data_IF_245749351906
#
_entry.id   IF_245749351906
#
_cell.length_a   1.000
_cell.length_b   1.000
_cell.length_c   1.000
_cell.angle_alpha   90.00
_cell.angle_beta   90.00
_cell.angle_gamma   90.00
#
_symmetry.space_group_name_H-M   'P 1'
#
loop_
_entity.id
_entity.type
_entity.pdbx_description
1 polymer ?
#
# COMPACT_ATOMS: atom_id res chain seq x y z
N UNK A 1 -31.49 -40.25 -19.66
CA UNK A 1 -32.00 -38.54 -19.16
C UNK A 1 -30.91 -38.66 -18.14
N UNK A 2 -29.58 -38.32 -18.73
CA UNK A 2 -28.46 -37.74 -17.52
C UNK A 2 -28.67 -36.70 -17.44
N UNK A 3 -29.40 -35.68 -16.68
CA UNK A 3 -29.17 -34.72 -16.50
C UNK A 3 -27.29 -33.67 -16.47
N UNK A 4 -26.44 -33.34 -16.70
CA UNK A 4 -25.55 -32.85 -16.58
C UNK A 4 -26.18 -31.31 -15.95
N UNK A 5 -26.52 -30.67 -14.60
CA UNK A 5 -26.20 -30.19 -14.15
C UNK A 5 -24.58 -29.60 -14.10
N UNK A 6 -24.11 -29.18 -15.43
CA UNK A 6 -22.61 -29.02 -16.04
C UNK A 6 -23.05 -27.17 -15.02
N UNK A 7 -22.63 -26.84 -14.17
CA UNK A 7 -23.08 -25.26 -13.67
C UNK A 7 -22.13 -24.89 -14.44
N UNK A 8 -21.88 -23.38 -14.91
CA UNK A 8 -21.31 -22.47 -15.52
C UNK A 8 -20.31 -22.52 -14.66
N UNK A 9 -20.11 -22.45 -13.26
CA UNK A 9 -18.82 -22.59 -12.37
C UNK A 9 -17.95 -23.84 -12.54
N UNK A 10 -17.70 -24.85 -13.43
CA UNK A 10 -16.88 -25.56 -13.57
C UNK A 10 -15.46 -24.83 -14.33
N UNK A 11 -15.78 -24.19 -15.28
CA UNK A 11 -14.65 -23.63 -16.17
C UNK A 11 -14.37 -22.98 -15.06
N UNK A 12 -14.87 -21.55 -14.35
CA UNK A 12 -14.63 -20.93 -13.32
C UNK A 12 -13.30 -21.42 -12.48
N UNK A 13 -13.38 -22.87 -11.90
CA UNK A 13 -12.16 -23.40 -10.89
C UNK A 13 -11.29 -23.75 -11.66
N UNK A 14 -11.11 -23.87 -13.15
CA UNK A 14 -10.18 -23.77 -13.51
C UNK A 14 -9.09 -22.84 -13.23
N UNK A 15 -9.58 -20.70 -13.15
CA UNK A 15 -9.07 -20.30 -12.77
C UNK A 15 -9.01 -20.40 -11.02
N UNK A 16 -7.49 -19.66 -10.98
CA UNK A 16 -7.32 -20.09 -9.51
C UNK A 16 -7.15 -18.65 -9.20
N UNK A 17 -8.06 -18.39 -8.14
CA UNK A 17 -9.13 -17.44 -7.89
C UNK A 17 -8.14 -17.01 -6.72
N UNK A 18 -7.50 -16.02 -6.40
CA UNK A 18 -7.05 -15.27 -5.17
C UNK A 18 -7.86 -14.99 -3.84
N UNK A 19 -7.79 -16.02 -2.78
CA UNK A 19 -8.98 -16.25 -1.61
C UNK A 19 -9.71 -17.35 -1.96
N UNK A 20 -9.80 -18.20 -3.10
CA UNK A 20 -10.46 -19.11 -3.66
C UNK A 20 -12.07 -18.70 -3.70
N UNK A 21 -13.18 -19.25 -4.34
CA UNK A 21 -14.44 -19.53 -4.20
C UNK A 21 -15.04 -18.31 -2.99
N UNK A 22 -15.82 -17.26 -3.09
CA UNK A 22 -16.61 -16.65 -2.04
C UNK A 22 -17.44 -17.94 -1.57
N UNK A 23 -17.12 -18.71 -0.21
CA UNK A 23 -18.14 -19.26 0.42
C UNK A 23 -19.08 -18.62 1.38
N UNK A 24 -20.07 -19.46 1.87
CA UNK A 24 -20.56 -19.01 3.36
C UNK A 24 -19.37 -19.13 3.99
N UNK A 25 -18.08 -19.50 5.11
CA UNK A 25 -17.46 -19.04 5.74
C UNK A 25 -16.75 -18.07 5.55
N UNK A 26 -16.60 -17.23 4.66
CA UNK A 26 -16.24 -16.16 4.03
C UNK A 26 -16.86 -14.74 5.06
N UNK A 27 -18.52 -15.57 5.34
CA UNK A 27 -19.31 -14.34 5.17
C UNK A 27 -18.65 -13.35 6.79
N UNK A 28 -18.47 -14.09 8.11
CA UNK A 28 -18.06 -13.58 9.51
C UNK A 28 -16.63 -12.94 9.42
N UNK A 29 -15.36 -13.54 8.74
CA UNK A 29 -14.67 -12.57 8.39
C UNK A 29 -14.95 -11.04 7.55
N UNK A 30 -15.31 -11.03 6.76
CA UNK A 30 -15.32 -10.12 5.53
C UNK A 30 -16.14 -9.01 6.45
N UNK A 31 -17.24 -9.67 7.62
CA UNK A 31 -18.27 -8.15 8.30
C UNK A 31 -17.07 -7.88 9.63
N UNK A 32 -16.15 -8.46 9.55
CA UNK A 32 -15.51 -8.34 10.96
C UNK A 32 -14.24 -7.37 9.88
N UNK A 33 -13.57 -7.33 8.83
CA UNK A 33 -12.74 -6.74 8.44
C UNK A 33 -13.36 -5.48 7.99
N UNK A 34 -14.77 -5.65 7.42
CA UNK A 34 -15.12 -4.27 7.07
C UNK A 34 -15.79 -3.36 8.05
N UNK A 35 -15.72 -3.45 9.37
CA UNK A 35 -16.24 -3.00 10.15
C UNK A 35 -15.22 -2.82 10.74
N UNK A 36 -13.66 -3.16 10.94
CA UNK A 36 -12.41 -2.72 11.61
C UNK A 36 -12.08 -1.70 10.21
N UNK A 37 -12.30 -2.33 9.03
CA UNK A 37 -11.52 -1.14 8.18
C UNK A 37 -12.79 0.52 8.14
N UNK A 38 -14.08 0.51 8.57
CA UNK A 38 -15.04 1.23 8.98
C UNK A 38 -14.50 2.50 9.99
N UNK A 39 -14.24 1.67 11.21
CA UNK A 39 -13.82 2.24 12.31
C UNK A 39 -12.40 3.13 11.84
N UNK A 40 -11.33 2.76 11.06
CA UNK A 40 -10.33 3.60 10.88
C UNK A 40 -10.80 4.59 9.22
N UNK A 41 -11.76 4.68 9.30
CA UNK A 41 -12.11 5.54 8.15
C UNK A 41 -12.38 7.31 8.85
N UNK A 42 -12.61 7.12 9.90
CA UNK A 42 -12.45 8.33 10.61
C UNK A 42 -11.33 9.39 10.94
N UNK A 43 -10.65 8.25 11.13
CA UNK A 43 -8.78 8.63 11.64
C UNK A 43 -8.12 8.97 10.04
N UNK A 44 -8.34 8.36 9.13
CA UNK A 44 -8.22 8.64 7.83
C UNK A 44 -8.58 9.50 7.29
N UNK A 45 -9.62 10.37 7.57
CA UNK A 45 -10.39 11.19 6.65
C UNK A 45 -10.04 12.35 7.51
N UNK A 46 -9.87 12.44 8.94
CA UNK A 46 -9.24 13.41 9.72
C UNK A 46 -8.32 13.54 9.46
N UNK A 47 -6.91 12.76 8.71
CA UNK A 47 -5.48 13.04 8.66
C UNK A 47 -5.81 13.95 6.68
N UNK A 48 -6.66 13.45 5.99
CA UNK A 48 -6.53 13.85 4.69
C UNK A 48 -6.73 15.56 5.01
N UNK A 49 -7.97 15.83 5.67
CA UNK A 49 -8.80 17.70 5.80
C UNK A 49 -7.68 17.99 6.64
N UNK A 50 -7.07 17.55 7.71
CA UNK A 50 -6.12 18.65 8.35
C UNK A 50 -4.86 18.82 7.46
N UNK A 51 -5.21 20.29 7.61
CA UNK A 51 -3.81 20.84 6.80
C UNK A 51 -2.21 20.08 7.17
N UNK A 52 -1.86 20.27 8.33
CA UNK A 52 -0.94 20.08 9.07
C UNK A 52 -0.64 18.64 8.53
N UNK A 53 -1.69 17.25 8.19
CA UNK A 53 -1.16 16.27 8.03
C UNK A 53 -1.38 15.93 6.34
N UNK A 54 -1.80 16.81 5.47
CA UNK A 54 -2.46 16.62 4.10
C UNK A 54 -0.82 16.33 3.37
N UNK A 55 -0.96 14.89 2.98
CA UNK A 55 -0.12 14.61 1.81
C UNK A 55 -0.99 13.93 0.61
N UNK A 56 -0.24 13.92 -0.56
CA UNK A 56 -0.33 13.41 -1.83
C UNK A 56 -0.39 11.65 -1.71
N UNK A 57 0.24 11.49 -0.84
CA UNK A 57 1.02 9.88 -0.93
C UNK A 57 -0.22 9.17 -0.15
N UNK A 58 -1.24 10.09 0.34
CA UNK A 58 -2.27 9.22 1.26
C UNK A 58 -3.67 9.18 0.03
N UNK A 59 -3.62 9.62 -1.43
CA UNK A 59 -4.09 9.17 -1.94
C UNK A 59 -4.32 8.08 -2.40
N UNK A 60 -3.12 7.11 -2.56
CA UNK A 60 -3.34 5.78 -3.08
C UNK A 60 -3.83 4.94 -1.98
N UNK A 61 -3.25 4.56 -0.73
CA UNK A 61 -4.27 4.76 0.23
C UNK A 61 -5.68 4.65 0.54
N UNK A 62 -5.98 6.04 0.07
CA UNK A 62 -7.59 5.98 0.09
C UNK A 62 -8.27 5.04 -1.37
N UNK A 63 -7.27 5.04 -2.09
CA UNK A 63 -7.89 4.09 -3.02
C UNK A 63 -8.01 2.64 -2.63
N UNK A 64 -6.96 2.18 -2.17
CA UNK A 64 -6.75 1.04 -1.39
C UNK A 64 -8.32 0.95 -0.86
N UNK A 65 -8.25 1.64 0.39
CA UNK A 65 -9.09 0.91 1.05
C UNK A 65 -10.75 1.00 0.55
N UNK A 66 -11.04 1.82 -0.20
CA UNK A 66 -12.38 1.51 -1.01
C UNK A 66 -12.38 0.61 -2.06
N UNK A 67 -11.14 -0.13 -2.47
CA UNK A 67 -11.28 -1.66 -3.36
C UNK A 67 -11.43 -2.78 -2.29
N UNK A 68 -10.96 -2.48 -1.41
CA UNK A 68 -10.98 -3.61 0.03
C UNK A 68 -12.33 -3.65 0.66
N UNK A 69 -12.87 -2.61 1.02
CA UNK A 69 -14.55 -2.46 0.99
C UNK A 69 -15.44 -3.09 -0.19
N UNK A 70 -14.80 -2.43 -1.05
CA UNK A 70 -15.68 -3.03 -1.93
C UNK A 70 -15.39 -4.51 -2.56
N UNK A 71 -14.39 -5.21 -1.99
CA UNK A 71 -14.01 -6.41 -2.35
C UNK A 71 -14.47 -7.36 -1.38
N UNK A 72 -14.79 -6.79 0.45
CA UNK A 72 -15.16 -7.54 1.34
C UNK A 72 -16.56 -7.41 1.28
N UNK A 73 -17.30 -6.60 0.75
CA UNK A 73 -18.39 -6.09 0.20
C UNK A 73 -19.10 -7.34 -0.71
N UNK A 74 -18.57 -7.32 -1.43
CA UNK A 74 -18.73 -8.29 -2.97
C UNK A 74 -18.68 -9.59 -2.10
N UNK A 75 -17.45 -10.09 -1.62
CA UNK A 75 -17.69 -11.53 -0.64
C UNK A 75 -18.80 -11.69 0.69
N UNK A 76 -18.79 -10.80 0.98
CA UNK A 76 -20.22 -11.08 2.02
C UNK A 76 -21.63 -11.39 1.31
N UNK A 77 -21.75 -10.38 0.68
CA UNK A 77 -22.91 -10.35 -0.50
C UNK A 77 -23.27 -12.13 -1.21
N UNK A 78 -21.90 -12.31 -1.68
CA UNK A 78 -21.66 -13.80 -2.75
C UNK A 78 -22.32 -14.39 -1.61
N UNK A 79 -21.45 -14.86 -0.40
CA UNK A 79 -21.33 -16.43 0.77
C UNK A 79 -23.04 -16.00 1.19
N UNK A 80 -23.97 -15.44 0.52
CA UNK A 80 -25.83 -15.44 0.90
C UNK A 80 -26.74 -15.69 -0.23
N UNK A 81 -26.02 -15.04 -1.62
CA UNK A 81 -27.05 -14.66 -2.64
C UNK A 81 -26.00 -15.71 -3.89
N UNK A 82 -27.03 -16.09 -4.55
CA UNK A 82 -26.76 -16.28 -6.02
C UNK A 82 -25.72 -15.35 -6.73
N UNK A 83 -24.78 -15.49 -7.30
CA UNK A 83 -24.14 -13.97 -8.20
C UNK A 83 -23.62 -14.66 -9.38
N UNK A 84 -23.67 -13.58 -10.16
CA UNK A 84 -22.84 -13.97 -11.76
C UNK A 84 -20.90 -13.90 -11.74
N UNK A 85 -21.03 -14.09 -12.95
CA UNK A 85 -19.63 -13.95 -13.69
C UNK A 85 -19.03 -12.39 -13.10
N UNK A 86 -20.08 -11.31 -13.08
CA UNK A 86 -19.79 -10.12 -13.27
C UNK A 86 -19.21 -9.44 -11.82
N UNK A 87 -19.81 -9.88 -10.73
CA UNK A 87 -19.60 -10.21 -9.05
C UNK A 87 -18.06 -10.44 -8.88
N UNK A 88 -17.84 -11.76 -8.92
CA UNK A 88 -16.54 -12.31 -9.08
C UNK A 88 -15.51 -11.61 -9.64
N UNK A 89 -15.79 -11.50 -11.18
CA UNK A 89 -14.62 -10.77 -11.99
C UNK A 89 -14.29 -9.39 -11.21
N UNK A 90 -15.09 -8.81 -10.43
CA UNK A 90 -15.11 -7.04 -10.04
C UNK A 90 -14.41 -7.57 -8.53
N UNK A 91 -14.98 -8.60 -8.10
CA UNK A 91 -14.56 -8.83 -7.10
C UNK A 91 -12.72 -8.72 -6.72
N UNK A 92 -12.35 -9.95 -8.00
CA UNK A 92 -10.55 -10.39 -7.97
C UNK A 92 -10.26 -9.03 -8.52
N UNK A 93 -10.80 -8.33 -9.63
CA UNK A 93 -9.74 -7.27 -10.26
C UNK A 93 -9.35 -6.23 -8.48
N UNK A 94 -10.74 -6.11 -7.58
CA UNK A 94 -10.52 -5.27 -6.50
C UNK A 94 -9.27 -5.95 -5.59
N UNK A 95 -9.19 -7.44 -5.37
CA UNK A 95 -8.69 -8.20 -4.75
C UNK A 95 -6.81 -8.12 -5.31
N UNK A 96 -7.07 -8.23 -6.94
CA UNK A 96 -5.57 -7.89 -7.32
C UNK A 96 -5.00 -6.97 -7.26
N UNK A 97 -5.42 -5.38 -7.52
CA UNK A 97 -4.96 -4.30 -7.56
C UNK A 97 -4.91 -3.69 -6.20
N UNK A 98 -5.93 -3.69 -5.81
CA UNK A 98 -6.01 -3.15 -4.16
C UNK A 98 -4.35 -2.99 -3.17
N UNK A 99 -3.88 -3.58 -2.97
CA UNK A 99 -2.56 -4.19 -2.52
C UNK A 99 -1.52 -3.24 -3.19
N UNK A 100 -1.88 -3.01 -4.49
CA UNK A 100 -0.31 -2.64 -5.42
C UNK A 100 -0.52 -1.41 -4.95
N UNK A 101 -1.45 -0.37 -4.24
CA UNK A 101 -1.77 0.91 -4.05
C UNK A 101 -1.49 1.49 -2.30
N UNK A 102 -0.78 0.33 -1.39
CA UNK A 102 0.02 0.68 -0.50
C UNK A 102 1.30 0.25 -0.82
N UNK A 103 2.43 -0.28 -1.63
CA UNK A 103 3.59 0.07 -2.96
C UNK A 103 3.80 1.52 -2.87
N UNK A 104 2.86 2.39 -3.15
CA UNK A 104 3.32 3.71 -3.68
C UNK A 104 3.89 4.37 -2.39
N UNK A 105 3.24 4.43 -1.30
CA UNK A 105 3.51 5.16 -0.02
C UNK A 105 4.81 4.56 0.68
N UNK A 106 5.12 3.54 0.40
CA UNK A 106 6.67 2.96 0.87
C UNK A 106 7.86 3.71 -0.12
N UNK A 107 7.61 3.48 -1.42
CA UNK A 107 8.46 4.22 -2.17
C UNK A 107 8.68 5.52 -1.88
N UNK A 108 7.39 6.29 -1.92
CA UNK A 108 7.30 7.77 -1.33
C UNK A 108 7.93 8.23 -0.40
N UNK A 109 8.15 7.04 0.76
CA UNK A 109 8.22 7.99 2.51
C UNK A 109 9.87 7.39 2.28
N UNK A 110 10.61 6.29 1.74
CA UNK A 110 11.47 5.88 1.30
C UNK A 110 12.29 7.13 1.16
N UNK A 111 12.06 7.49 0.04
CA UNK A 111 12.65 8.56 -1.05
C UNK A 111 12.57 10.06 0.01
N UNK A 112 11.43 10.05 0.90
CA UNK A 112 11.13 11.46 1.51
C UNK A 112 12.49 11.43 3.10
N UNK A 113 12.39 10.12 3.37
CA UNK A 113 13.32 9.80 4.61
C UNK A 113 14.73 10.32 4.13
N UNK A 114 15.76 9.71 2.99
CA UNK A 114 16.69 10.44 2.41
C UNK A 114 16.38 11.53 2.38
N UNK A 115 15.63 12.66 1.82
CA UNK A 115 15.39 13.72 1.82
C UNK A 115 15.52 14.69 2.58
N UNK A 116 15.28 14.14 3.65
CA UNK A 116 15.30 14.45 5.62
C UNK A 116 16.34 14.43 5.81
N UNK A 117 17.32 13.41 5.73
CA UNK A 117 17.84 13.08 6.92
C UNK A 117 19.37 13.89 6.09
N UNK A 118 19.45 13.21 4.69
CA UNK A 118 20.76 13.69 4.05
C UNK A 118 21.27 15.42 2.89
N UNK A 119 21.75 16.30 3.79
CA UNK A 119 21.78 17.33 2.92
C UNK A 119 21.96 17.55 1.49
N UNK A 120 21.44 18.51 0.57
CA UNK A 120 21.34 18.78 -0.55
C UNK A 120 22.70 18.11 -1.87
N UNK A 121 23.65 18.64 -1.10
CA UNK A 121 25.12 18.21 -1.79
C UNK A 121 25.24 16.68 -1.69
N UNK A 122 24.99 16.24 -0.93
CA UNK A 122 25.89 14.28 -0.43
C UNK A 122 24.42 13.74 -1.09
N UNK A 123 23.03 14.54 -1.81
CA UNK A 123 22.50 13.20 -1.84
C UNK A 123 22.85 12.60 -2.93
N UNK A 124 22.51 11.10 -3.37
CA UNK A 124 22.80 10.45 -4.47
C UNK A 124 21.84 10.76 -5.65
N UNK A 125 22.16 10.79 -6.45
CA UNK A 125 20.94 10.85 -7.90
C UNK A 125 20.51 9.35 -8.37
N UNK A 126 21.74 8.68 -7.93
CA UNK A 126 20.49 7.41 -8.07
C UNK A 126 19.26 6.78 -7.36
N UNK A 127 19.19 7.49 -6.08
CA UNK A 127 17.84 7.22 -5.10
C UNK A 127 17.18 7.96 -6.39
N UNK A 128 16.98 9.22 -6.59
CA UNK A 128 15.32 9.29 -7.55
C UNK A 128 15.32 9.08 -8.55
N UNK A 129 16.61 8.23 -9.55
CA UNK A 129 16.61 7.34 -10.45
C UNK A 129 15.82 5.99 -9.95
N UNK A 130 16.22 5.15 -8.96
CA UNK A 130 15.94 4.25 -8.25
C UNK A 130 13.93 4.31 -8.52
N UNK A 131 13.93 5.37 -7.66
CA UNK A 131 12.33 5.53 -7.21
C UNK A 131 11.53 5.82 -8.00
N UNK A 132 12.08 6.53 -9.55
CA UNK A 132 11.51 6.54 -10.78
C UNK A 132 10.95 5.18 -11.55
N UNK A 133 12.16 4.55 -11.54
CA UNK A 133 11.98 3.42 -12.06
C UNK A 133 11.10 2.09 -10.99
N UNK A 134 11.22 2.08 -9.44
CA UNK A 134 10.21 1.59 -8.77
C UNK A 134 8.80 1.96 -8.98
N UNK A 135 8.71 3.13 -9.56
CA UNK A 135 7.43 3.91 -9.47
C UNK A 135 6.73 3.83 -10.78
N UNK A 136 7.82 3.41 -12.02
CA UNK A 136 6.79 3.34 -12.94
C UNK A 136 6.83 1.41 -13.14
N UNK A 137 7.38 1.12 -12.38
CA UNK A 137 7.20 -0.66 -12.06
C UNK A 137 6.28 -1.07 -11.87
N UNK A 138 5.77 -0.31 -10.83
CA UNK A 138 4.63 -0.10 -9.70
C UNK A 138 3.21 0.52 -10.65
N UNK A 139 3.43 0.75 -11.61
CA UNK A 139 2.47 1.57 -12.63
C UNK A 139 2.14 0.59 -13.54
N UNK A 140 3.34 -0.49 -14.22
CA UNK A 140 2.99 -1.59 -15.11
C UNK A 140 2.37 -2.45 -14.51
N UNK A 141 3.20 -2.76 -13.26
CA UNK A 141 1.88 -4.20 -12.57
C UNK A 141 0.54 -3.18 -12.47
N UNK A 142 0.16 -2.35 -12.07
CA UNK A 142 -1.32 -2.19 -11.84
C UNK A 142 -2.16 -1.87 -13.35
N UNK A 143 -1.54 -1.44 -14.51
CA UNK A 143 -2.34 -1.60 -15.71
C UNK A 143 -2.37 -3.25 -16.12
N UNK A 144 -1.24 -3.89 -15.66
CA UNK A 144 -1.41 -5.71 -16.25
C UNK A 144 -2.41 -6.22 -15.41
N UNK A 145 -2.47 -5.98 -14.10
CA UNK A 145 -3.37 -6.37 -13.35
C UNK A 145 -4.80 -6.52 -13.62
N UNK A 146 -4.73 -4.84 -13.93
CA UNK A 146 -6.60 -4.46 -14.15
C UNK A 146 -6.68 -5.29 -15.51
N UNK A 147 -6.04 -4.74 -17.36
CA UNK A 147 -6.43 -5.49 -18.29
C UNK A 147 -6.28 -7.09 -17.88
N UNK A 148 -5.40 -7.61 -17.57
CA UNK A 148 -5.69 -9.28 -17.03
C UNK A 148 -6.86 -9.71 -16.62
N UNK A 149 -7.33 -8.65 -15.47
CA UNK A 149 -8.34 -9.11 -14.64
C UNK A 149 -9.66 -8.75 -15.76
N UNK A 150 -9.46 -7.54 -16.09
CA UNK A 150 -10.81 -7.23 -17.32
C UNK A 150 -10.77 -8.41 -18.96
N UNK A 151 -10.30 -8.72 -19.25
CA UNK A 151 -10.17 -9.80 -20.25
C UNK A 151 -10.49 -11.28 -19.76
N UNK A 152 -11.30 -11.59 -18.44
CA UNK A 152 -11.14 -12.89 -17.83
C UNK A 152 -13.24 -13.11 -18.61
N UNK A 153 -13.50 -12.52 -18.71
CA UNK A 153 -15.35 -12.22 -19.74
C UNK A 153 -15.18 -12.91 -20.56
N UNK A 154 -14.03 -12.42 -21.87
CA UNK A 154 -13.59 -13.30 -22.53
C UNK A 154 -12.89 -14.10 -23.10
N UNK A 155 -12.00 -14.36 -21.96
CA UNK A 155 -11.09 -15.19 -21.57
C UNK A 155 -12.27 -17.20 -21.11
N UNK A 156 -13.09 -16.68 -20.57
CA UNK A 156 -14.08 -17.99 -20.28
C UNK A 156 -14.65 -18.96 -22.00
N UNK A 157 -14.70 -17.60 -22.89
CA UNK A 157 -15.09 -18.81 -24.50
C UNK A 157 -13.91 -18.49 -25.33
N UNK A 158 -12.65 -18.03 -24.69
CA UNK A 158 -11.40 -18.91 -25.72
C UNK A 158 -10.57 -18.63 -25.03
N UNK A 159 -9.60 -20.23 -25.42
CA UNK A 159 -8.52 -20.50 -24.38
C UNK A 159 -7.29 -19.99 -24.30
N UNK A 160 -7.34 -19.05 -25.92
CA UNK A 160 -5.76 -18.13 -26.20
C UNK A 160 -6.02 -17.08 -25.52
N UNK A 161 -7.19 -16.66 -24.95
CA UNK A 161 -7.49 -15.26 -23.95
C UNK A 161 -6.91 -15.56 -23.05
N UNK A 162 -7.38 -16.94 -22.50
CA UNK A 162 -6.87 -17.47 -21.31
C UNK A 162 -5.34 -17.19 -20.55
N UNK A 163 -4.63 -17.85 -21.76
CA UNK A 163 -3.22 -17.63 -21.73
C UNK A 163 -2.50 -16.40 -21.38
N UNK A 164 -3.11 -15.46 -22.32
CA UNK A 164 -3.11 -14.09 -21.72
C UNK A 164 -3.20 -13.36 -20.29
N UNK A 165 -4.66 -13.89 -20.25
CA UNK A 165 -4.90 -13.24 -18.70
C UNK A 165 -4.07 -13.97 -17.74
N UNK A 166 -3.34 -15.09 -18.08
CA UNK A 166 -2.59 -15.43 -16.97
C UNK A 166 -1.38 -14.70 -17.17
N UNK A 167 -0.56 -14.99 -18.05
CA UNK A 167 0.41 -14.36 -18.18
C UNK A 167 0.52 -12.56 -18.07
N UNK A 168 -0.21 -12.25 -17.89
CA UNK A 168 -0.73 -10.80 -17.51
C UNK A 168 -0.50 -10.22 -16.11
N UNK A 169 -1.49 -11.75 -15.64
CA UNK A 169 -1.61 -11.55 -13.94
C UNK A 169 -0.20 -11.91 -13.09
N UNK A 170 0.23 -13.08 -13.74
CA UNK A 170 2.05 -13.66 -13.68
C UNK A 170 2.54 -12.60 -13.62
N UNK A 171 2.60 -11.39 -14.45
CA UNK A 171 3.73 -10.64 -14.63
C UNK A 171 3.44 -9.50 -13.96
N UNK A 172 2.16 -8.75 -13.65
CA UNK A 172 1.97 -8.44 -12.70
C UNK A 172 2.50 -8.55 -10.96
N UNK A 173 2.40 -9.99 -10.53
CA UNK A 173 2.63 -10.57 -9.54
C UNK A 173 4.11 -10.43 -9.07
N UNK A 174 4.64 -10.98 -10.33
CA UNK A 174 5.92 -10.85 -10.27
C UNK A 174 6.93 -9.70 -10.36
N UNK A 175 6.09 -8.47 -10.49
CA UNK A 175 6.26 -6.74 -10.66
C UNK A 175 6.48 -6.31 -9.40
N UNK A 176 5.14 -6.51 -9.13
CA UNK A 176 4.88 -6.65 -7.57
C UNK A 176 5.94 -6.74 -6.46
N UNK A 177 6.38 -8.32 -6.30
CA UNK A 177 7.61 -8.48 -5.81
C UNK A 177 8.71 -8.27 -5.79
N UNK A 178 9.20 -7.77 -6.91
CA UNK A 178 10.29 -7.60 -7.28
C UNK A 178 10.71 -5.75 -7.35
N UNK A 179 9.22 -4.85 -7.38
CA UNK A 179 9.46 -3.71 -6.80
C UNK A 179 9.20 -3.58 -5.26
N UNK A 180 8.57 -4.63 -4.29
CA UNK A 180 9.05 -4.35 -2.98
C UNK A 180 10.03 -5.05 -2.36
N UNK A 181 10.87 -6.18 -3.41
CA UNK A 181 11.92 -6.83 -2.88
C UNK A 181 13.53 -5.75 -2.88
N UNK A 182 13.21 -4.86 -4.04
CA UNK A 182 14.24 -3.84 -4.54
C UNK A 182 14.17 -3.31 -3.43
N UNK A 183 12.48 -2.26 -3.39
CA UNK A 183 12.50 -0.96 -2.11
C UNK A 183 13.43 -1.15 -0.92
N UNK A 184 12.85 -2.82 -0.38
CA UNK A 184 13.81 -3.29 0.85
C UNK A 184 14.91 -3.33 0.94
N UNK A 185 15.31 -4.09 -0.01
CA UNK A 185 17.25 -3.51 -0.21
C UNK A 185 17.64 -1.92 -0.11
N UNK A 186 16.93 -1.28 -1.08
CA UNK A 186 17.16 0.02 -1.46
C UNK A 186 17.24 0.53 0.34
N UNK A 187 15.90 0.23 1.13
CA UNK A 187 15.81 0.98 2.47
C UNK A 187 17.39 0.43 3.60
N UNK A 188 17.92 -0.83 3.17
CA UNK A 188 19.08 -1.06 4.04
C UNK A 188 19.87 -0.56 3.25
N UNK A 189 20.44 -0.69 2.35
CA UNK A 189 21.62 -0.13 1.61
C UNK A 189 21.86 1.81 2.20
N UNK A 190 20.76 2.28 2.48
CA UNK A 190 20.31 3.50 2.41
C UNK A 190 20.80 3.94 3.54
N UNK A 191 19.96 3.06 4.76
CA UNK A 191 20.21 3.09 6.29
C UNK A 191 21.79 3.15 6.33
N UNK A 192 22.68 1.94 5.90
CA UNK A 192 23.77 1.52 6.00
C UNK A 192 24.61 2.98 5.91
N UNK A 193 24.27 3.32 4.72
CA UNK A 193 25.38 4.22 3.81
C UNK A 193 25.01 5.52 4.42
N UNK A 194 23.74 6.20 4.87
CA UNK A 194 23.31 7.72 5.21
C UNK A 194 23.21 7.84 7.01
N UNK A 195 23.38 6.91 7.28
CA UNK A 195 23.18 6.90 9.15
C UNK A 195 21.84 7.41 9.10
N UNK A 196 20.55 7.03 8.51
CA UNK A 196 19.58 7.31 8.42
C UNK A 196 18.91 7.51 9.97
N UNK A 197 17.77 7.87 10.30
CA UNK A 197 17.21 8.02 11.58
C UNK A 197 16.54 6.68 11.85
N UNK A 198 16.99 5.63 13.31
CA UNK A 198 15.90 4.53 13.05
C UNK A 198 15.14 4.26 13.15
N UNK A 199 14.01 5.05 13.69
CA UNK A 199 12.83 5.41 13.76
C UNK A 199 11.84 5.16 12.60
N UNK A 200 12.37 5.66 11.76
CA UNK A 200 11.60 5.93 10.22
C UNK A 200 12.12 4.89 9.81
N UNK A 201 13.25 4.62 9.45
CA UNK A 201 13.82 2.95 8.59
C UNK A 201 13.22 1.35 9.54
N UNK A 202 12.68 1.66 10.95
CA UNK A 202 11.90 0.61 11.39
C UNK A 202 10.55 0.52 11.05
N UNK A 203 10.28 1.50 10.63
CA UNK A 203 9.00 1.95 10.32
C UNK A 203 8.76 1.43 8.46
N UNK A 204 9.92 1.69 7.57
CA UNK A 204 9.54 1.76 6.49
C UNK A 204 9.60 0.74 6.32
N UNK A 205 10.44 -0.50 7.24
CA UNK A 205 10.93 -1.93 7.28
C UNK A 205 9.95 -3.16 7.30
N UNK A 206 8.94 -2.21 8.65
CA UNK A 206 7.66 -3.01 9.18
C UNK A 206 6.44 -3.15 7.71
N UNK A 207 6.31 -2.13 7.18
CA UNK A 207 5.46 -1.91 5.76
C UNK A 207 6.08 -2.47 5.04
N UNK A 208 7.56 -2.34 4.79
CA UNK A 208 8.32 -3.61 3.52
C UNK A 208 7.51 -4.69 3.62
N UNK A 209 8.27 -4.97 4.66
CA UNK A 209 8.12 -6.61 5.37
C UNK A 209 6.40 -6.96 5.42
N UNK A 210 5.43 -6.51 5.73
CA UNK A 210 4.03 -6.75 5.35
C UNK A 210 3.53 -6.88 4.01
N UNK A 211 4.43 -6.07 3.08
CA UNK A 211 3.57 -5.91 1.75
C UNK A 211 4.81 -7.48 1.00
N UNK A 212 5.65 -7.70 1.10
CA UNK A 212 6.73 -9.48 1.01
C UNK A 212 5.98 -9.58 0.88
N UNK A 213 5.31 -9.67 2.53
CA UNK A 213 4.65 -11.06 3.39
C UNK A 213 2.98 -11.02 1.80
N UNK A 214 2.61 -10.56 1.71
CA UNK A 214 1.38 -10.50 0.76
C UNK A 214 1.68 -10.57 -0.87
N UNK A 215 2.54 -9.91 -1.62
CA UNK A 215 2.80 -10.21 -2.71
C UNK A 215 3.92 -11.32 -2.98
N UNK A 216 4.39 -12.12 -2.01
CA UNK A 216 4.32 -13.63 -2.35
C UNK A 216 3.50 -14.77 -2.10
N UNK A 217 3.10 -14.36 -1.41
CA UNK A 217 1.50 -15.46 -0.80
C UNK A 217 1.06 -15.02 -2.23
N UNK A 218 0.78 -13.75 -2.53
CA UNK A 218 -0.66 -13.48 -4.04
C UNK A 218 0.46 -14.70 -5.05
N UNK A 219 1.70 -14.42 -5.14
CA UNK A 219 2.41 -15.20 -5.93
C UNK A 219 2.23 -16.91 -6.02
N UNK A 220 3.00 -17.27 -4.56
CA UNK A 220 2.56 -18.71 -4.38
C UNK A 220 1.49 -18.67 -4.93
N UNK A 221 0.18 -18.70 -4.35
CA UNK A 221 -1.46 -18.66 -4.31
C UNK A 221 -1.58 -18.82 -5.58
N UNK A 222 -1.01 -18.48 -6.68
CA UNK A 222 -1.48 -18.27 -8.12
C UNK A 222 -0.57 -19.23 -9.05
N UNK A 223 0.38 -19.50 -8.61
CA UNK A 223 1.65 -20.64 -8.87
C UNK A 223 1.21 -22.03 -8.33
N UNK A 224 0.09 -22.27 -7.84
CA UNK A 224 -0.19 -23.35 -6.72
C UNK A 224 -1.17 -24.25 -7.43
N UNK A 225 -0.91 -25.21 -8.41
CA UNK A 225 -1.67 -25.99 -8.86
C UNK A 225 -2.79 -26.93 -8.00
N UNK A 226 -1.56 -27.62 -7.10
CA UNK A 226 -2.53 -28.62 -5.82
C UNK A 226 -4.13 -27.93 -5.23
N UNK A 227 -4.70 -28.17 -5.27
CA UNK A 227 -5.97 -27.66 -5.14
C UNK A 227 -6.33 -27.69 -3.26
N UNK A 228 -5.08 -28.64 -2.82
CA UNK A 228 -5.18 -29.06 -1.24
C UNK A 228 -3.97 -28.26 -0.59
N UNK A 229 -3.23 -27.24 -1.83
CA UNK A 229 -2.15 -26.76 -1.15
C UNK A 229 -2.80 -25.72 0.24
N UNK A 230 -1.62 -25.64 1.21
CA UNK A 230 -2.00 -24.22 2.39
C UNK A 230 -2.00 -23.35 1.53
N UNK A 231 -1.46 -22.84 0.40
CA UNK A 231 -1.54 -21.27 -0.09
C UNK A 231 -3.41 -21.36 -0.38
N UNK A 232 -3.52 -21.73 -1.14
CA UNK A 232 -5.17 -21.55 -1.54
C UNK A 232 -6.34 -21.94 -0.24
N UNK A 233 -5.29 -22.21 0.97
CA UNK A 233 -6.51 -21.96 1.91
C UNK A 233 -7.18 -20.72 2.09
N UNK A 234 -8.71 -20.80 2.35
CA UNK A 234 -9.36 -19.69 3.30
C UNK A 234 -8.83 -18.80 4.11
N UNK A 235 -8.30 -19.27 5.36
CA UNK A 235 -7.37 -18.83 6.79
C UNK A 235 -6.24 -18.49 6.03
N UNK A 236 -5.80 -19.02 5.12
CA UNK A 236 -3.94 -18.38 4.53
C UNK A 236 -4.25 -17.31 3.80
N UNK A 237 -5.45 -16.95 2.84
CA UNK A 237 -6.07 -15.98 2.47
C UNK A 237 -6.65 -14.16 3.34
N UNK A 238 -7.40 -14.89 4.54
CA UNK A 238 -7.77 -13.68 5.58
C UNK A 238 -6.27 -13.32 6.55
N UNK A 239 -5.14 -14.36 6.80
CA UNK A 239 -4.24 -13.71 7.40
C UNK A 239 -3.11 -13.81 6.69
N UNK A 240 -2.32 -14.19 5.66
CA UNK A 240 -1.32 -13.79 5.14
C UNK A 240 -1.64 -12.80 3.88
N UNK A 241 -2.62 -12.39 3.29
CA UNK A 241 -3.56 -11.33 2.04
C UNK A 241 -3.95 -9.89 3.22
N UNK A 242 -5.09 -10.56 3.70
CA UNK A 242 -6.01 -9.53 4.46
C UNK A 242 -5.45 -8.49 5.84
N UNK A 243 -5.29 -9.39 6.13
CA UNK A 243 -4.59 -8.89 7.81
C UNK A 243 -3.21 -8.53 7.74
N UNK A 244 -2.53 -9.05 6.88
CA UNK A 244 -1.09 -7.80 6.51
C UNK A 244 -1.28 -6.65 5.60
N UNK A 245 -2.21 -6.62 4.94
CA UNK A 245 -2.70 -5.30 4.10
C UNK A 245 -3.28 -4.50 4.93
N UNK A 246 -4.27 -5.17 6.05
CA UNK A 246 -4.67 -4.13 7.22
C UNK A 246 -3.66 -3.58 8.28
N UNK A 247 -2.34 -4.52 8.32
CA UNK A 247 -1.54 -3.76 9.25
C UNK A 247 -0.78 -2.70 8.24
N UNK A 248 -0.37 -3.11 6.99
CA UNK A 248 0.35 -2.02 6.28
C UNK A 248 -0.16 -0.96 6.48
N UNK A 249 -1.92 -1.03 5.85
CA UNK A 249 -3.00 0.63 6.23
C UNK A 249 -2.93 0.82 6.99
N UNK A 250 -2.56 0.49 8.67
CA UNK A 250 -2.59 0.81 9.68
C UNK A 250 -1.46 1.85 10.15
N UNK A 251 -0.12 0.70 9.51
CA UNK A 251 0.63 1.94 9.77
C UNK A 251 1.17 3.12 9.54
N UNK A 252 0.52 3.05 7.76
CA UNK A 252 0.68 4.06 7.10
C UNK A 252 0.09 5.58 7.54
N UNK A 253 -1.35 5.26 8.57
CA UNK A 253 -2.76 6.37 8.79
C UNK A 253 -1.65 6.45 10.33
N UNK A 254 -1.47 5.77 11.15
CA UNK A 254 -0.79 5.70 12.35
C UNK A 254 0.08 6.99 12.16
N UNK A 255 0.98 7.34 11.13
CA UNK A 255 2.07 8.12 11.55
C UNK A 255 1.94 9.48 10.31
N UNK A 256 1.93 10.77 11.21
CA UNK A 256 1.46 12.17 10.36
C UNK A 256 3.08 11.94 9.47
N UNK A 257 2.72 11.46 8.10
CA UNK A 257 3.52 11.43 6.99
C UNK A 257 4.66 12.88 7.55
N UNK A 258 3.96 13.72 6.70
CA UNK A 258 4.50 15.32 7.04
C UNK A 258 5.62 15.65 7.83
N UNK A 259 5.42 15.08 9.05
CA UNK A 259 6.43 15.36 10.20
C UNK A 259 7.52 14.21 10.64
N UNK A 260 6.92 13.20 10.28
CA UNK A 260 8.12 11.62 10.16
C UNK A 260 8.69 11.72 8.74
N UNK A 261 8.50 12.26 7.80
CA UNK A 261 9.43 12.63 6.89
C UNK A 261 8.95 13.84 5.88
N UNK A 262 9.48 14.90 6.28
CA UNK A 262 9.12 16.25 6.12
C UNK A 262 10.28 16.76 4.73
N UNK A 263 10.96 16.47 4.13
CA UNK A 263 11.62 15.89 2.88
C UNK A 263 12.21 17.78 2.86
N UNK A 264 12.46 17.97 1.97
CA UNK A 264 12.69 19.13 1.40
C UNK A 264 12.23 20.16 1.88
N UNK A 265 11.05 20.81 1.92
CA UNK A 265 10.04 22.19 1.88
C UNK A 265 10.58 22.10 3.64
N UNK A 266 10.05 21.16 4.66
CA UNK A 266 9.90 20.53 5.88
C UNK A 266 11.81 21.78 6.76
N UNK A 267 12.82 21.50 5.76
CA UNK A 267 14.08 22.18 6.81
C UNK A 267 14.26 23.52 6.34
N UNK A 268 13.34 24.28 5.09
CA UNK A 268 13.87 25.57 5.02
C UNK A 268 13.07 26.55 5.55
N UNK A 269 11.67 25.99 6.06
CA UNK A 269 10.78 26.66 7.15
C UNK A 269 11.49 26.85 8.53
N UNK A 270 12.12 25.73 8.42
CA UNK A 270 12.78 25.92 9.99
C UNK A 270 13.48 26.46 9.80
N UNK A 271 14.51 26.69 9.05
CA UNK A 271 16.06 27.50 8.86
C UNK A 271 15.60 28.61 9.20
N UNK A 272 14.37 29.82 8.34
CA UNK A 272 14.09 30.61 8.45
C UNK A 272 13.40 31.20 9.48
N UNK A 273 12.57 30.25 10.23
CA UNK A 273 12.39 30.77 11.47
C UNK A 273 13.02 30.69 12.96
N UNK A 274 13.95 30.22 12.70
CA UNK A 274 15.50 29.86 13.83
C UNK A 274 15.86 31.74 13.45
N UNK A 275 16.38 31.77 11.96
CA UNK A 275 16.93 32.94 11.51
C UNK A 275 15.77 34.30 12.04
N UNK A 276 14.59 33.87 11.78
CA UNK A 276 13.79 35.16 12.29
C UNK A 276 13.79 34.94 13.54
N UNK A 277 13.86 34.49 14.46
CA UNK A 277 13.85 34.44 16.15
C UNK A 277 15.20 34.62 16.68
N UNK A 278 16.29 34.73 15.45
CA UNK A 278 17.39 35.42 16.51
C UNK A 278 17.80 36.86 15.76
N UNK A 279 17.00 37.57 14.82
CA UNK A 279 17.20 38.80 14.56
C UNK A 279 16.32 39.73 14.88
N UNK A 280 15.74 39.20 15.95
CA UNK A 280 14.61 40.57 17.44
C UNK A 280 16.17 40.63 18.18
N UNK A 281 16.01 41.92 17.99
CA UNK A 281 17.33 42.69 19.53
C UNK A 281 16.36 42.80 20.25
N UNK A 282 16.32 42.10 20.90
CA UNK A 282 15.73 42.06 22.43
C UNK A 282 16.13 43.90 22.99
N UNK A 283 14.65 44.48 23.14
CA UNK A 283 14.40 45.88 22.97
C UNK A 283 14.53 46.04 24.46
N UNK A 284 14.71 45.33 25.18
CA UNK A 284 14.50 45.25 26.55
C UNK A 284 15.85 45.33 27.65
N UNK A 285 16.75 45.85 27.52
CA UNK A 285 17.95 46.08 28.13
C UNK A 285 18.79 46.74 28.15
N UNK A 286 18.47 48.07 27.93
CA UNK A 286 18.65 49.40 28.69
C UNK A 286 17.68 50.40 29.42
N UNK A 287 17.55 49.69 30.80
CA UNK A 287 17.50 50.66 31.92
C UNK A 287 18.67 51.11 32.78
N UNK A 288 19.52 52.00 32.18
CA UNK A 288 20.18 52.85 32.92
C UNK A 288 20.18 52.94 34.64
N UNK A 289 20.93 52.61 34.84
CA UNK A 289 21.14 52.73 36.91
C UNK A 289 22.11 54.11 36.94
N UNK A 290 21.41 55.38 36.46
CA UNK A 290 22.21 56.38 36.75
C UNK A 290 22.50 56.61 38.26
N UNK A 291 22.80 56.34 39.35
CA UNK A 291 22.77 56.50 40.78
C UNK A 291 23.95 57.65 41.06
N UNK A 292 23.26 59.21 40.75
CA UNK A 292 24.10 60.37 41.47
C UNK A 292 25.28 59.66 42.85
N UNK A 293 26.22 59.93 42.82
CA UNK A 293 27.22 60.55 43.64
C UNK A 293 26.63 61.88 44.04
N UNK A 294 26.16 61.65 45.75
CA UNK A 294 26.49 63.16 46.31
C UNK A 294 26.86 63.14 47.91
N UNK A 295 28.10 63.90 47.94
CA UNK A 295 28.82 64.36 49.01
C UNK A 295 29.72 63.05 49.44
#
# INVERSE_FOLDING_TARGET
>A
MSTSSDTPYTELEQFNFTGGLPSSADLAPSVIFIIVYGLLLPLFFWRVIKKEFRTTILIRPAIFVFCRLGSLGLRAYMSKNVYGEGELIAELVMISVGPLFLIEPIIACWRLHIESDVPKADQPRWVRLLSSILRIGLFAAIITAVVGSSLIGNAINDSSMMNVVNSLRKASMILSVVVVAVSFVATFLTHLHFSLTLRATMWLYSLEACMIIVTVYKLAQFESRDPDAVARSIVAFWVLQVLFELIAFVLIIAIPIPQWFPGFKGNVDSHDQIMEMGSKPSIFSVRKNNSDSVV
#
